data_IF_040105769251
#
_entry.id   IF_040105769251
#
_cell.length_a   1.000
_cell.length_b   1.000
_cell.length_c   1.000
_cell.angle_alpha   90.00
_cell.angle_beta   90.00
_cell.angle_gamma   90.00
#
_symmetry.space_group_name_H-M   'P 1'
#
loop_
_entity.id
_entity.type
_entity.pdbx_description
1 polymer ?
#
# COMPACT_ATOMS: atom_id res chain seq x y z
N UNK A 1 -19.25 64.05 -2.62
CA UNK A 1 -18.63 63.34 -1.96
C UNK A 1 -18.13 62.10 -0.75
N UNK A 2 -19.18 61.96 -0.23
CA UNK A 2 -19.16 61.27 1.13
C UNK A 2 -20.13 60.31 0.92
N UNK A 3 -20.76 60.13 -0.11
CA UNK A 3 -21.65 59.00 -0.50
C UNK A 3 -20.42 57.95 -1.63
N UNK A 4 -20.06 58.20 -2.08
CA UNK A 4 -18.93 57.43 -2.47
C UNK A 4 -18.05 56.44 -1.46
N UNK A 5 -17.72 57.43 -0.44
CA UNK A 5 -16.40 56.92 0.53
C UNK A 5 -17.33 56.19 1.29
N UNK A 6 -19.01 56.21 1.86
CA UNK A 6 -19.55 55.31 2.60
C UNK A 6 -19.69 54.07 2.20
N UNK A 7 -20.24 53.78 0.33
CA UNK A 7 -19.73 52.75 -0.29
C UNK A 7 -19.02 51.86 -0.21
N UNK A 8 -17.34 52.94 -0.96
CA UNK A 8 -16.14 52.02 -0.55
C UNK A 8 -16.21 51.36 0.87
N UNK A 9 -16.37 52.18 2.14
CA UNK A 9 -16.12 51.93 3.21
C UNK A 9 -17.26 50.34 3.57
N UNK A 10 -18.53 50.55 3.06
CA UNK A 10 -19.34 49.49 3.06
C UNK A 10 -18.94 48.37 2.45
N UNK A 11 -18.31 48.45 1.44
CA UNK A 11 -17.45 47.17 0.53
C UNK A 11 -16.28 46.72 1.07
N UNK A 12 -15.47 47.35 1.75
CA UNK A 12 -14.02 47.08 2.86
C UNK A 12 -14.91 46.06 3.79
N UNK A 13 -15.54 46.41 4.84
CA UNK A 13 -16.28 45.97 5.64
C UNK A 13 -16.72 44.58 5.69
N UNK A 14 -17.98 44.43 4.31
CA UNK A 14 -18.43 43.22 3.66
C UNK A 14 -16.95 42.21 3.07
N UNK A 15 -16.09 42.20 2.67
CA UNK A 15 -15.00 41.87 1.99
C UNK A 15 -14.43 41.71 3.45
N UNK A 16 -14.66 42.11 4.34
CA UNK A 16 -13.27 41.53 5.51
C UNK A 16 -14.39 40.62 6.43
N UNK A 17 -15.47 40.36 6.85
CA UNK A 17 -16.03 39.44 7.24
C UNK A 17 -16.59 38.84 6.20
N UNK A 18 -16.42 38.63 5.13
CA UNK A 18 -16.60 36.85 4.39
C UNK A 18 -15.34 36.19 4.15
N UNK A 19 -13.77 36.90 4.43
CA UNK A 19 -12.88 36.34 5.06
C UNK A 19 -13.22 35.09 5.94
N UNK A 20 -13.91 34.08 5.20
CA UNK A 20 -13.87 32.67 5.93
C UNK A 20 -12.45 32.67 6.90
N UNK A 21 -12.66 32.88 8.41
CA UNK A 21 -12.11 32.12 9.01
C UNK A 21 -11.73 31.26 8.92
N UNK A 22 -11.19 30.16 8.03
CA UNK A 22 -10.64 28.63 7.95
C UNK A 22 -10.58 27.98 9.83
N UNK A 23 -11.31 28.17 10.44
CA UNK A 23 -11.32 27.88 11.92
C UNK A 23 -10.58 26.58 11.76
N UNK A 24 -9.23 26.73 12.11
CA UNK A 24 -8.22 25.44 12.48
C UNK A 24 -8.31 25.05 13.58
N UNK A 25 -9.54 23.81 13.29
CA UNK A 25 -10.00 23.07 15.01
C UNK A 25 -8.81 21.84 14.59
N UNK A 26 -7.48 21.76 15.85
CA UNK A 26 -6.54 20.70 15.66
C UNK A 26 -6.96 19.55 15.99
N UNK A 27 -8.34 19.30 16.74
CA UNK A 27 -8.80 18.02 16.97
C UNK A 27 -9.63 17.56 16.10
N UNK A 28 -10.05 17.89 15.03
CA UNK A 28 -11.16 17.53 14.17
C UNK A 28 -10.28 16.74 12.96
N UNK A 29 -11.49 16.11 12.44
CA UNK A 29 -10.96 14.68 12.10
C UNK A 29 -10.96 15.31 10.19
N UNK A 30 -9.98 14.92 10.03
CA UNK A 30 -9.41 15.29 8.50
C UNK A 30 -10.48 14.74 7.56
N UNK A 31 -11.37 15.36 6.77
CA UNK A 31 -12.55 15.10 6.51
C UNK A 31 -11.93 14.41 5.16
N UNK A 32 -12.81 13.31 4.31
CA UNK A 32 -12.95 12.55 3.24
C UNK A 32 -12.62 13.36 2.33
N UNK A 33 -12.55 13.27 1.04
CA UNK A 33 -13.22 14.16 -0.40
C UNK A 33 -14.94 13.58 -0.09
N UNK A 34 -15.30 14.48 -0.21
CA UNK A 34 -17.19 14.05 -0.51
C UNK A 34 -17.20 13.83 -2.13
N UNK A 35 -16.48 13.51 -2.67
CA UNK A 35 -16.54 12.60 -3.94
C UNK A 35 -16.47 11.46 -3.59
N UNK A 36 -15.91 10.97 -2.64
CA UNK A 36 -15.38 9.14 -2.02
C UNK A 36 -16.68 8.82 -2.02
N UNK A 37 -17.36 8.39 -2.04
CA UNK A 37 -18.21 7.15 -1.66
C UNK A 37 -17.68 5.97 -0.83
N UNK A 38 -17.43 5.78 0.55
CA UNK A 38 -17.24 4.93 1.06
C UNK A 38 -18.14 4.08 2.36
N UNK A 39 -17.74 2.85 2.91
CA UNK A 39 -18.68 2.20 3.60
C UNK A 39 -17.83 0.98 4.04
N UNK A 40 -18.34 0.48 5.24
CA UNK A 40 -18.31 -0.92 5.82
C UNK A 40 -19.48 -1.75 5.58
N UNK A 41 -19.10 -3.11 4.57
CA UNK A 41 -20.06 -3.72 4.87
C UNK A 41 -20.74 -4.44 5.91
N UNK A 42 -21.38 -5.26 6.30
CA UNK A 42 -21.62 -6.19 7.79
C UNK A 42 -20.60 -7.45 8.24
N UNK A 43 -19.99 -7.89 7.25
CA UNK A 43 -18.99 -8.60 7.08
C UNK A 43 -17.60 -8.16 7.65
N UNK A 44 -17.25 -6.93 7.92
CA UNK A 44 -16.49 -6.04 7.97
C UNK A 44 -15.76 -5.69 6.71
N UNK A 45 -15.94 -5.64 5.22
CA UNK A 45 -14.82 -5.14 4.76
C UNK A 45 -15.18 -3.65 4.05
N UNK A 46 -14.23 -3.42 3.66
CA UNK A 46 -14.52 -1.73 3.69
C UNK A 46 -14.05 -1.12 2.56
N UNK A 47 -14.98 -0.32 1.96
CA UNK A 47 -14.55 -0.08 0.50
C UNK A 47 -14.41 1.41 0.13
N UNK A 48 -13.65 1.91 -0.56
CA UNK A 48 -13.97 3.23 -1.19
C UNK A 48 -13.78 3.29 -2.89
N UNK A 49 -14.87 4.10 -3.12
CA UNK A 49 -15.00 4.33 -4.99
C UNK A 49 -15.12 5.93 -5.28
N UNK A 50 -14.63 5.96 -5.98
CA UNK A 50 -14.39 7.43 -6.97
C UNK A 50 -14.67 7.36 -8.13
N UNK A 51 -15.70 7.85 -8.69
CA UNK A 51 -15.83 8.35 -10.26
C UNK A 51 -15.07 9.00 -10.22
N UNK A 52 -14.30 8.73 -11.90
CA UNK A 52 -13.34 9.92 -12.05
C UNK A 52 -13.20 9.44 -13.80
N UNK A 53 -13.67 10.19 -14.48
CA UNK A 53 -14.07 10.24 -16.23
C UNK A 53 -12.80 10.28 -16.92
N UNK A 54 -11.77 10.22 -16.09
CA UNK A 54 -10.10 10.41 -16.85
C UNK A 54 -9.23 10.06 -16.41
N UNK A 55 -8.44 8.60 -16.90
CA UNK A 55 -8.81 8.75 -18.50
C UNK A 55 -10.21 8.19 -18.69
N UNK A 56 -11.08 8.57 -19.91
CA UNK A 56 -12.32 7.61 -20.21
C UNK A 56 -12.01 6.40 -20.59
N UNK A 57 -12.86 5.96 -20.10
CA UNK A 57 -13.32 4.43 -20.51
C UNK A 57 -11.94 3.54 -19.70
N UNK A 58 -11.89 3.94 -18.54
CA UNK A 58 -10.89 3.39 -17.43
C UNK A 58 -10.97 3.37 -16.48
N UNK A 59 -10.82 2.46 -15.63
CA UNK A 59 -11.16 2.12 -13.63
C UNK A 59 -9.84 1.68 -13.23
N UNK A 60 -9.40 1.79 -12.16
CA UNK A 60 -8.84 1.28 -11.21
C UNK A 60 -9.33 0.39 -10.52
N UNK A 61 -8.82 -0.91 -10.14
CA UNK A 61 -9.43 -1.25 -8.31
C UNK A 61 -8.52 -2.19 -8.02
N UNK A 62 -8.37 -1.84 -6.94
CA UNK A 62 -7.48 -2.26 -5.33
C UNK A 62 -8.39 -3.37 -4.87
N UNK A 63 -7.37 -4.39 -4.32
CA UNK A 63 -7.27 -5.36 -3.25
C UNK A 63 -6.52 -4.60 -2.26
N UNK A 64 -6.73 -4.15 -0.90
CA UNK A 64 -5.77 -4.49 -0.10
C UNK A 64 -5.85 -5.11 0.95
N UNK A 65 -4.78 -6.10 1.22
CA UNK A 65 -5.16 -6.78 2.58
C UNK A 65 -4.24 -6.90 3.54
N UNK A 66 -4.36 -5.50 4.59
CA UNK A 66 -3.98 -5.33 5.74
C UNK A 66 -3.19 -6.06 6.97
N UNK A 67 -2.56 -7.12 5.83
CA UNK A 67 -1.87 -8.56 6.34
C UNK A 67 -0.24 -8.05 5.60
N UNK A 68 0.72 -8.36 6.17
CA UNK A 68 1.87 -8.90 5.73
C UNK A 68 3.35 -9.44 6.06
N UNK A 69 4.12 -9.73 5.97
CA UNK A 69 4.93 -10.16 6.59
C UNK A 69 5.27 -10.42 8.02
N UNK A 70 4.87 -9.16 8.66
CA UNK A 70 5.17 -9.00 9.46
C UNK A 70 4.14 -9.86 10.68
N UNK A 71 3.08 -10.32 10.09
CA UNK A 71 1.95 -11.41 10.97
C UNK A 71 2.25 -12.71 10.32
N UNK A 72 3.40 -12.77 10.26
CA UNK A 72 4.05 -14.29 9.83
C UNK A 72 4.59 -14.82 10.80
N UNK A 73 4.55 -16.35 11.42
CA UNK A 73 4.83 -17.17 12.33
C UNK A 73 6.35 -17.46 11.97
N UNK A 74 7.13 -17.66 12.99
CA UNK A 74 8.38 -18.20 12.24
C UNK A 74 8.52 -19.19 11.27
N UNK A 75 7.88 -20.02 11.30
CA UNK A 75 7.29 -21.14 10.58
C UNK A 75 7.20 -20.73 8.96
N UNK A 76 6.83 -19.33 8.54
CA UNK A 76 6.04 -18.93 7.90
C UNK A 76 6.76 -17.53 7.11
N UNK A 77 8.19 -17.45 7.87
CA UNK A 77 8.62 -16.11 6.95
C UNK A 77 9.16 -16.39 5.46
N UNK A 78 8.39 -15.21 5.26
CA UNK A 78 8.20 -15.50 3.45
C UNK A 78 6.67 -15.85 2.86
N UNK A 79 5.65 -16.48 3.11
CA UNK A 79 4.89 -16.73 3.04
C UNK A 79 3.56 -16.07 2.89
N UNK A 80 3.82 -14.90 3.28
CA UNK A 80 2.55 -13.64 2.90
C UNK A 80 3.10 -12.98 1.26
N UNK A 81 4.49 -13.39 0.77
CA UNK A 81 4.67 -13.10 -0.20
C UNK A 81 4.72 -14.04 -1.57
N UNK A 82 4.64 -15.74 -0.58
CA UNK A 82 4.37 -16.77 -1.08
C UNK A 82 2.98 -16.78 -1.70
N UNK A 83 1.74 -15.65 -0.77
CA UNK A 83 0.40 -16.07 -1.00
C UNK A 83 0.00 -15.78 -1.86
N UNK A 84 0.68 -14.02 -1.71
CA UNK A 84 0.55 -13.15 -3.03
C UNK A 84 0.65 -13.78 -4.46
N UNK A 85 1.94 -14.31 -4.75
CA UNK A 85 2.10 -15.21 -6.07
C UNK A 85 0.79 -15.66 -6.03
N UNK A 86 0.72 -17.03 -5.19
CA UNK A 86 -0.23 -18.09 -5.04
C UNK A 86 -1.68 -17.50 -5.67
N UNK A 87 -2.38 -15.88 -5.55
CA UNK A 87 -3.17 -15.31 -6.13
C UNK A 87 -3.59 -15.09 -7.46
N UNK A 88 -1.97 -15.27 -8.60
CA UNK A 88 -1.98 -15.46 -9.90
C UNK A 88 -2.57 -17.13 -10.09
N UNK A 89 -1.94 -17.75 -9.55
CA UNK A 89 -1.66 -18.95 -9.89
C UNK A 89 -2.72 -20.21 -9.76
N UNK A 90 -3.95 -19.21 -9.91
CA UNK A 90 -5.24 -20.56 -9.34
C UNK A 90 -6.27 -19.99 -8.60
N UNK A 91 -7.30 -19.93 -9.13
CA UNK A 91 -8.72 -19.65 -8.06
C UNK A 91 -9.70 -20.37 -8.64
N UNK A 92 -11.41 -20.24 -7.71
CA UNK A 92 -12.19 -21.29 -8.17
C UNK A 92 -12.57 -21.01 -9.30
N UNK A 93 -12.64 -19.72 -10.10
CA UNK A 93 -13.42 -19.59 -11.10
C UNK A 93 -11.97 -19.36 -12.50
N UNK A 94 -10.84 -19.38 -11.85
CA UNK A 94 -10.05 -19.17 -12.66
C UNK A 94 -9.02 -20.43 -13.03
N UNK A 95 -9.09 -21.41 -13.26
CA UNK A 95 -7.82 -22.37 -13.38
C UNK A 95 -6.26 -21.96 -13.70
N UNK A 96 -5.17 -22.13 -12.97
CA UNK A 96 -3.41 -21.99 -12.94
C UNK A 96 -3.70 -20.28 -13.07
N UNK A 97 -3.24 -20.15 -14.69
CA UNK A 97 -2.73 -18.69 -15.00
C UNK A 97 -3.86 -18.09 -15.85
N UNK A 98 -5.28 -18.50 -15.89
CA UNK A 98 -6.48 -18.20 -16.27
C UNK A 98 -6.83 -16.62 -15.80
N UNK A 99 -6.55 -16.26 -15.25
CA UNK A 99 -6.86 -14.96 -14.57
C UNK A 99 -5.50 -13.78 -15.62
N UNK A 100 -4.45 -14.29 -15.64
CA UNK A 100 -3.24 -13.23 -16.31
C UNK A 100 -3.96 -13.39 -17.98
N UNK A 101 -4.24 -14.77 -18.46
CA UNK A 101 -4.95 -15.09 -19.29
C UNK A 101 -5.59 -13.88 -20.54
N UNK A 102 -6.74 -14.33 -18.84
CA UNK A 102 -8.27 -13.58 -19.67
C UNK A 102 -7.85 -11.81 -19.56
N UNK A 103 -6.98 -11.20 -18.06
CA UNK A 103 -6.82 -9.91 -18.39
C UNK A 103 -5.92 -9.13 -19.64
N UNK A 104 -5.18 -10.24 -19.56
CA UNK A 104 -4.16 -9.77 -21.23
C UNK A 104 -5.04 -10.15 -22.58
N UNK A 105 -6.08 -10.93 -22.58
CA UNK A 105 -7.11 -10.71 -23.88
C UNK A 105 -7.99 -9.77 -23.68
N UNK A 106 -8.59 -9.01 -22.65
CA UNK A 106 -9.20 -7.80 -22.76
C UNK A 106 -7.90 -6.46 -22.78
N UNK A 107 -6.98 -6.58 -23.45
CA UNK A 107 -5.66 -5.52 -23.27
C UNK A 107 -5.00 -4.70 -22.28
N UNK A 108 -4.98 -5.37 -20.91
CA UNK A 108 -4.35 -5.37 -19.74
C UNK A 108 -3.11 -5.98 -20.02
N UNK A 109 -2.17 -5.43 -19.39
CA UNK A 109 -0.08 -5.89 -19.30
C UNK A 109 0.50 -6.07 -18.14
N UNK A 110 0.56 -7.52 -18.00
CA UNK A 110 1.18 -8.20 -16.67
C UNK A 110 2.31 -7.80 -16.24
N UNK A 111 2.57 -6.58 -15.21
CA UNK A 111 3.77 -6.21 -14.66
C UNK A 111 3.30 -4.55 -14.25
N UNK A 112 2.95 -3.91 -15.31
CA UNK A 112 2.61 -2.61 -15.32
C UNK A 112 1.11 -2.22 -15.27
N UNK A 113 0.27 -3.00 -15.55
CA UNK A 113 -1.39 -3.30 -15.41
C UNK A 113 -1.88 -4.22 -14.74
N UNK A 114 -1.38 -5.04 -14.21
CA UNK A 114 -1.71 -6.33 -13.25
C UNK A 114 -0.76 -6.78 -12.14
N UNK A 115 -1.09 -6.39 -11.22
CA UNK A 115 0.29 -6.14 -10.36
C UNK A 115 0.08 -6.33 -8.35
N UNK A 116 0.82 -6.88 -7.73
CA UNK A 116 0.80 -6.79 -6.86
C UNK A 116 1.57 -6.37 -5.93
N UNK A 117 2.06 -6.06 -4.53
CA UNK A 117 3.28 -5.96 -3.94
C UNK A 117 3.05 -6.99 -2.37
N UNK A 118 3.59 -7.36 -1.61
CA UNK A 118 4.04 -7.72 -0.19
C UNK A 118 5.27 -6.45 0.46
N UNK A 119 4.49 -5.97 1.44
CA UNK A 119 5.19 -5.23 2.41
C UNK A 119 5.19 -6.07 3.95
N UNK A 120 5.97 -5.34 4.83
CA UNK A 120 5.64 -6.19 6.32
C UNK A 120 4.69 -5.59 6.61
N UNK A 121 3.66 -5.05 6.27
CA UNK A 121 2.66 -4.43 6.86
C UNK A 121 1.22 -4.89 6.34
N UNK A 122 1.37 -4.92 4.98
CA UNK A 122 -0.01 -5.36 3.96
C UNK A 122 0.46 -6.04 2.80
N UNK A 123 -0.71 -6.52 2.27
CA UNK A 123 -0.29 -7.16 0.88
C UNK A 123 -1.31 -6.42 -0.40
N UNK A 124 -0.98 -5.38 -1.40
CA UNK A 124 -1.79 -4.89 -1.98
C UNK A 124 -1.96 -5.15 -3.94
N UNK A 125 -2.99 -5.85 -4.24
CA UNK A 125 -3.13 -6.78 -5.62
C UNK A 125 -3.89 -5.12 -6.46
N UNK A 126 -3.58 -4.84 -7.34
CA UNK A 126 -3.79 -3.91 -8.50
C UNK A 126 -4.28 -4.46 -9.88
N UNK A 127 -5.78 -3.77 -10.08
CA UNK A 127 -5.88 -4.45 -11.78
C UNK A 127 -6.17 -2.60 -11.82
N UNK A 128 -5.02 -2.48 -12.82
CA UNK A 128 -5.30 -0.81 -13.35
C UNK A 128 -5.53 -0.91 -14.56
N UNK A 129 -6.19 0.59 -14.83
CA UNK A 129 -6.83 0.88 -16.45
C UNK A 129 -7.28 -0.68 -17.33
N UNK A 130 -7.79 -1.20 -16.13
CA UNK A 130 -9.29 -1.96 -16.48
C UNK A 130 -10.41 -1.13 -17.46
N UNK A 131 -10.22 -1.65 -18.76
CA UNK A 131 -11.26 -0.96 -19.85
C UNK A 131 -13.09 -0.94 -19.37
N UNK A 132 -13.37 -0.04 -19.57
CA UNK A 132 -14.56 -0.05 -19.14
C UNK A 132 -16.16 0.21 -19.96
N UNK A 133 -15.65 0.22 -21.43
CA UNK A 133 -16.37 -0.12 -22.32
C UNK A 133 -17.00 -1.35 -22.29
N UNK A 134 -17.35 -2.50 -22.02
CA UNK A 134 -17.69 -3.14 -21.76
C UNK A 134 -17.86 -3.29 -20.32
N UNK A 135 -19.20 -3.74 -19.63
CA UNK A 135 -19.31 -4.35 -18.57
C UNK A 135 -18.96 -5.01 -17.66
N UNK A 136 -18.84 -6.41 -18.81
CA UNK A 136 -18.72 -8.15 -18.45
C UNK A 136 -16.73 -7.51 -18.22
N UNK A 137 -16.02 -7.06 -18.24
CA UNK A 137 -14.86 -6.65 -17.66
C UNK A 137 -14.43 -5.82 -16.34
N UNK A 138 -15.49 -4.89 -16.16
CA UNK A 138 -15.69 -4.76 -14.79
C UNK A 138 -16.36 -5.62 -13.78
N UNK A 139 -16.73 -6.36 -14.09
CA UNK A 139 -17.66 -7.46 -13.21
C UNK A 139 -16.38 -8.46 -12.97
N UNK A 140 -15.63 -8.99 -14.11
CA UNK A 140 -14.64 -9.75 -14.02
C UNK A 140 -13.31 -9.36 -13.15
N UNK A 141 -12.90 -7.99 -12.74
CA UNK A 141 -11.99 -7.24 -12.47
C UNK A 141 -12.45 -7.49 -11.02
N UNK A 142 -14.30 -7.42 -10.44
CA UNK A 142 -14.58 -7.25 -9.28
C UNK A 142 -14.38 -9.08 -9.36
N UNK A 143 -14.41 -9.87 -10.02
CA UNK A 143 -14.46 -11.23 -9.78
C UNK A 143 -13.19 -11.68 -9.27
N UNK A 144 -11.93 -10.93 -9.53
CA UNK A 144 -10.61 -11.74 -10.18
C UNK A 144 -10.31 -11.21 -8.57
N UNK A 145 -10.60 -9.63 -8.03
CA UNK A 145 -10.91 -8.94 -6.68
C UNK A 145 -11.06 -10.12 -5.46
N UNK A 146 -12.27 -10.77 -5.68
CA UNK A 146 -13.27 -11.36 -4.72
C UNK A 146 -12.45 -12.89 -4.86
N UNK A 147 -11.82 -13.38 -5.44
CA UNK A 147 -11.39 -14.58 -6.06
C UNK A 147 -9.98 -14.49 -5.37
N UNK A 148 -9.32 -13.39 -5.39
CA UNK A 148 -7.97 -13.21 -4.92
C UNK A 148 -8.33 -13.32 -3.32
N UNK A 149 -9.20 -12.17 -2.62
CA UNK A 149 -9.39 -12.25 -1.25
C UNK A 149 -10.39 -13.05 -0.33
N UNK A 150 -11.16 -14.41 -1.14
CA UNK A 150 -11.43 -15.73 -0.38
C UNK A 150 -11.85 -17.02 -0.86
N UNK A 151 -11.47 -16.91 -2.58
CA UNK A 151 -11.06 -18.21 -3.84
C UNK A 151 -10.23 -18.65 -4.07
N UNK A 152 -9.17 -18.25 -3.66
CA UNK A 152 -7.16 -19.12 -3.96
C UNK A 152 -7.64 -20.44 -4.08
N UNK A 153 -6.92 -21.16 -4.81
CA UNK A 153 -7.45 -22.35 -4.48
C UNK A 153 -6.02 -23.17 -4.25
N UNK A 154 -4.82 -22.89 -4.41
CA UNK A 154 -3.75 -23.27 -3.85
C UNK A 154 -3.41 -24.96 -4.06
N UNK A 155 -3.34 -24.83 -5.10
CA UNK A 155 -3.28 -26.20 -5.61
C UNK A 155 -1.30 -26.77 -5.31
N UNK A 156 -1.59 -28.08 -5.18
CA UNK A 156 -0.54 -28.40 -4.74
C UNK A 156 0.92 -28.31 -5.68
N UNK A 157 0.64 -28.81 -7.12
CA UNK A 157 1.18 -28.76 -8.57
C UNK A 157 1.89 -27.19 -8.20
N UNK A 158 0.82 -26.17 -7.97
CA UNK A 158 0.98 -24.78 -8.68
C UNK A 158 1.96 -24.10 -7.25
N UNK A 159 1.77 -24.74 -6.13
CA UNK A 159 2.93 -24.00 -5.07
C UNK A 159 4.02 -24.84 -5.47
N UNK A 160 4.47 -25.98 -5.70
CA UNK A 160 5.70 -26.33 -5.68
C UNK A 160 6.26 -25.85 -7.23
N UNK A 161 5.87 -25.22 -8.40
CA UNK A 161 6.14 -24.47 -9.44
C UNK A 161 6.48 -23.34 -9.12
N UNK A 162 5.84 -22.47 -8.03
CA UNK A 162 6.16 -21.42 -7.17
C UNK A 162 7.33 -21.38 -6.72
N UNK A 163 7.87 -22.02 -5.88
CA UNK A 163 8.86 -22.09 -5.21
C UNK A 163 9.95 -21.98 -5.84
N UNK A 164 10.27 -22.38 -7.15
CA UNK A 164 11.27 -21.79 -8.06
C UNK A 164 11.06 -20.59 -8.55
N UNK A 165 10.07 -20.00 -8.80
CA UNK A 165 10.03 -18.54 -9.20
C UNK A 165 10.73 -17.86 -8.01
N UNK A 166 9.81 -17.83 -6.97
CA UNK A 166 10.14 -16.71 -5.98
C UNK A 166 11.79 -17.02 -5.02
N UNK A 167 12.29 -18.51 -5.10
CA UNK A 167 13.84 -18.59 -5.34
C UNK A 167 14.89 -18.04 -6.13
N UNK A 168 14.15 -17.30 -7.68
CA UNK A 168 14.90 -16.99 -8.43
C UNK A 168 14.88 -15.48 -8.13
N UNK A 169 13.65 -15.17 -8.19
CA UNK A 169 13.68 -14.03 -7.50
C UNK A 169 14.36 -13.61 -6.26
N UNK A 170 14.12 -14.21 -5.10
CA UNK A 170 15.19 -14.00 -4.51
C UNK A 170 16.72 -13.82 -4.41
N UNK A 171 17.15 -14.81 -5.24
CA UNK A 171 18.57 -14.87 -5.75
C UNK A 171 18.74 -13.41 -6.80
N UNK A 172 18.15 -13.27 -7.40
CA UNK A 172 18.08 -12.03 -8.35
C UNK A 172 18.36 -10.74 -7.22
N UNK A 173 17.35 -10.74 -6.86
CA UNK A 173 17.47 -9.10 -5.91
C UNK A 173 18.60 -9.17 -4.54
N UNK A 174 19.46 -9.89 -4.89
CA UNK A 174 20.34 -9.42 -3.83
C UNK A 174 21.85 -8.84 -4.25
N UNK A 175 21.47 -7.98 -4.66
CA UNK A 175 22.34 -6.90 -5.40
C UNK A 175 23.31 -6.08 -4.17
N UNK A 176 24.34 -5.65 -4.39
CA UNK A 176 25.26 -4.32 -3.34
C UNK A 176 24.40 -3.92 -2.32
N UNK A 177 23.86 -3.00 -3.25
CA UNK A 177 22.46 -1.77 -2.08
C UNK A 177 21.43 -2.44 -1.49
N UNK A 178 21.12 -4.02 -1.49
CA UNK A 178 20.22 -4.64 -1.24
C UNK A 178 21.14 -5.49 0.12
N UNK A 179 22.25 -5.88 -0.14
CA UNK A 179 23.12 -6.10 0.67
C UNK A 179 23.27 -4.88 2.17
N UNK A 180 23.77 -4.28 1.64
CA UNK A 180 24.27 -3.09 2.19
C UNK A 180 22.37 -2.52 3.39
N UNK A 181 21.61 -2.29 3.00
CA UNK A 181 20.40 -2.26 3.63
C UNK A 181 19.96 -2.92 4.25
N UNK A 182 20.22 -4.35 4.37
CA UNK A 182 19.63 -5.37 4.84
C UNK A 182 20.04 -5.77 6.03
N UNK A 183 21.55 -5.08 6.34
CA UNK A 183 22.58 -4.99 7.29
C UNK A 183 21.86 -3.82 8.41
N UNK A 184 21.77 -2.17 7.43
CA UNK A 184 21.59 -1.43 8.22
C UNK A 184 20.32 -1.54 9.02
N UNK A 185 19.34 -2.49 8.36
CA UNK A 185 17.95 -2.73 8.91
C UNK A 185 17.99 -3.29 10.16
N UNK A 186 19.18 -4.03 10.44
CA UNK A 186 18.79 -4.72 11.58
C UNK A 186 19.93 -4.03 12.63
N UNK A 187 19.97 -2.81 12.69
CA UNK A 187 20.67 -1.65 13.61
C UNK A 187 18.98 -0.60 13.51
N UNK A 188 18.52 -0.51 12.41
CA UNK A 188 17.27 0.54 12.16
C UNK A 188 15.98 -0.06 13.02
N UNK A 189 16.21 -1.61 13.15
CA UNK A 189 14.95 -1.88 13.83
C UNK A 189 15.00 -3.21 14.74
N UNK A 190 16.13 -2.88 15.56
CA UNK A 190 16.90 -3.32 16.93
C UNK A 190 15.89 -3.97 17.67
N UNK A 191 15.94 -5.07 17.86
CA UNK A 191 14.67 -5.77 19.03
C UNK A 191 13.62 -6.10 18.35
N UNK A 192 13.20 -5.52 17.14
CA UNK A 192 11.90 -5.19 17.28
C UNK A 192 11.51 -6.99 15.94
N UNK A 193 10.47 -7.00 15.91
CA UNK A 193 9.57 -8.31 14.32
C UNK A 193 10.16 -8.14 13.56
N UNK A 194 10.16 -6.28 13.03
CA UNK A 194 10.57 -5.90 11.63
C UNK A 194 12.23 -6.10 11.37
N UNK A 195 13.24 -6.17 12.59
CA UNK A 195 14.59 -6.92 12.34
C UNK A 195 14.42 -8.75 11.58
N UNK A 196 13.74 -9.14 12.00
CA UNK A 196 13.72 -10.45 11.70
C UNK A 196 12.87 -11.30 10.67
N UNK A 197 11.63 -10.48 10.15
CA UNK A 197 11.33 -10.20 8.96
C UNK A 197 11.25 -9.96 7.62
N UNK A 198 11.98 -10.81 6.55
CA UNK A 198 12.72 -10.43 5.68
C UNK A 198 11.16 -10.47 4.74
N UNK A 199 10.37 -9.41 4.14
CA UNK A 199 9.12 -10.01 3.30
C UNK A 199 9.43 -10.52 1.81
N UNK A 200 10.68 -10.86 1.33
CA UNK A 200 11.39 -12.17 0.64
C UNK A 200 11.01 -13.54 0.74
N UNK A 201 11.31 -13.42 2.59
CA UNK A 201 10.97 -14.65 3.22
C UNK A 201 12.74 -15.19 2.98
N UNK A 202 12.39 -16.13 4.59
CA UNK A 202 13.81 -17.40 4.43
C UNK A 202 13.67 -18.72 3.67
N UNK A 203 14.68 -18.62 2.73
CA UNK A 203 14.78 -19.43 1.31
C UNK A 203 14.63 -20.94 1.85
N UNK A 204 15.24 -21.53 3.53
CA UNK A 204 15.18 -22.70 3.54
C UNK A 204 13.24 -23.30 4.13
N UNK A 205 12.40 -22.25 4.33
CA UNK A 205 11.33 -22.01 4.60
C UNK A 205 10.77 -22.00 2.61
N UNK A 206 10.90 -21.23 2.21
CA UNK A 206 10.26 -21.13 0.94
C UNK A 206 10.25 -22.53 0.30
N UNK A 207 11.42 -23.07 0.08
CA UNK A 207 11.94 -24.28 -0.58
C UNK A 207 11.24 -25.39 0.11
N UNK A 208 10.80 -25.29 1.55
CA UNK A 208 10.30 -26.74 2.28
C UNK A 208 9.58 -26.24 3.33
N UNK A 209 8.35 -24.99 3.15
CA UNK A 209 7.10 -24.94 3.89
C UNK A 209 6.34 -26.09 3.65
N UNK A 210 5.18 -26.57 4.32
CA UNK A 210 4.30 -27.70 3.84
C UNK A 210 3.17 -27.08 3.58
N UNK A 211 2.47 -27.41 2.44
CA UNK A 211 1.03 -26.95 1.99
C UNK A 211 0.09 -26.30 2.81
N UNK A 212 0.30 -26.74 3.71
CA UNK A 212 -1.28 -26.68 5.11
C UNK A 212 -0.25 -25.38 5.78
N UNK A 213 1.06 -24.83 5.39
CA UNK A 213 1.34 -23.26 6.29
C UNK A 213 0.98 -22.49 5.41
N UNK A 214 1.13 -22.36 4.27
CA UNK A 214 0.53 -21.46 2.94
C UNK A 214 -1.21 -21.29 3.49
N UNK A 215 -1.92 -22.17 3.24
CA UNK A 215 -3.46 -22.64 3.23
C UNK A 215 -3.58 -21.78 4.75
N UNK A 216 -2.79 -21.88 5.65
CA UNK A 216 -3.36 -21.55 7.38
C UNK A 216 -3.18 -20.40 7.33
N UNK A 217 -1.84 -19.41 6.58
CA UNK A 217 -2.21 -18.09 6.40
C UNK A 217 -2.61 -17.34 6.09
N UNK A 218 -2.91 -17.84 4.68
CA UNK A 218 -4.50 -17.13 3.94
C UNK A 218 -5.47 -17.03 4.84
N UNK A 219 -5.66 -18.39 5.27
CA UNK A 219 -7.15 -18.62 6.33
C UNK A 219 -7.17 -17.81 6.98
N UNK A 220 -5.95 -17.53 8.13
CA UNK A 220 -5.90 -16.83 9.21
C UNK A 220 -5.73 -15.41 8.85
N UNK A 221 -5.64 -15.17 7.76
CA UNK A 221 -5.23 -13.51 7.91
C UNK A 221 -6.30 -12.80 6.26
N UNK A 222 -6.62 -13.98 5.09
CA UNK A 222 -7.61 -13.09 4.37
C UNK A 222 -8.93 -13.80 4.47
N UNK A 223 -9.29 -12.11 5.39
CA UNK A 223 -10.99 -12.05 5.90
C UNK A 223 -11.15 -10.44 5.73
N UNK A 224 -12.65 -10.59 5.66
CA UNK A 224 -13.34 -9.25 5.13
C UNK A 224 -12.75 -8.02 5.94
N UNK A 225 -12.71 -8.50 7.41
CA UNK A 225 -12.40 -7.36 8.69
C UNK A 225 -10.79 -6.66 8.35
N UNK A 226 -9.81 -7.24 7.53
CA UNK A 226 -8.80 -6.68 7.48
C UNK A 226 -8.63 -6.33 5.98
N UNK A 227 -9.88 -6.47 4.85
CA UNK A 227 -9.47 -6.11 3.53
C UNK A 227 -10.23 -4.48 3.05
N UNK A 228 -10.04 -4.05 2.26
CA UNK A 228 -10.26 -2.88 1.68
C UNK A 228 -10.42 -3.34 0.05
N UNK A 229 -11.60 -2.99 -0.53
CA UNK A 229 -11.97 -3.03 -1.88
C UNK A 229 -11.80 -1.46 -2.63
N UNK A 230 -10.91 -0.98 -3.30
CA UNK A 230 -10.88 0.26 -3.86
C UNK A 230 -11.18 0.41 -5.43
N UNK A 231 -12.51 1.43 -6.02
CA UNK A 231 -12.47 1.41 -7.47
C UNK A 231 -12.24 2.77 -7.61
N UNK A 232 -11.65 2.99 -8.53
CA UNK A 232 -11.51 4.42 -8.89
C UNK A 232 -11.61 4.52 -10.70
N UNK A 233 -12.50 5.47 -11.19
CA UNK A 233 -12.48 5.61 -12.37
C UNK A 233 -14.10 5.86 -13.42
N UNK A 234 -14.17 5.36 -14.46
CA UNK A 234 -15.01 5.97 -15.31
C UNK A 234 -16.27 5.00 -15.43
N UNK A 235 -17.20 5.61 -14.42
CA UNK A 235 -18.25 4.17 -13.97
C UNK A 235 -19.16 4.91 -13.18
N UNK A 236 -20.56 4.76 -12.95
CA UNK A 236 -21.56 5.90 -12.07
C UNK A 236 -20.98 5.16 -10.46
N UNK A 237 -20.71 5.88 -9.32
CA UNK A 237 -20.44 5.55 -7.79
C UNK A 237 -21.82 4.60 -7.46
N UNK A 238 -22.67 4.81 -7.43
CA UNK A 238 -24.03 3.86 -7.11
C UNK A 238 -24.05 2.36 -7.52
N UNK A 239 -24.25 2.82 -8.68
CA UNK A 239 -23.98 1.15 -9.45
C UNK A 239 -22.59 0.22 -9.01
N UNK A 240 -21.21 0.79 -9.11
CA UNK A 240 -20.29 0.43 -8.47
C UNK A 240 -20.54 -0.06 -7.26
N UNK A 241 -20.87 0.60 -6.45
CA UNK A 241 -21.31 0.46 -4.58
C UNK A 241 -22.30 -0.88 -4.70
N UNK A 242 -23.13 -1.25 -5.61
CA UNK A 242 -24.41 -2.11 -5.56
C UNK A 242 -23.69 -2.94 -5.39
N UNK A 243 -22.70 -3.23 -6.59
CA UNK A 243 -21.60 -4.13 -7.61
C UNK A 243 -20.95 -4.81 -6.45
N UNK A 244 -20.00 -3.77 -5.34
CA UNK A 244 -19.40 -4.27 -4.63
C UNK A 244 -19.98 -5.04 -3.42
N UNK A 245 -20.96 -4.44 -3.05
CA UNK A 245 -21.45 -4.61 -1.90
C UNK A 245 -22.08 -6.31 -2.16
N UNK A 246 -23.24 -6.22 -3.66
CA UNK A 246 -23.78 -7.73 -3.54
C UNK A 246 -22.66 -8.90 -3.84
N UNK A 247 -21.35 -8.56 -4.20
CA UNK A 247 -20.53 -9.63 -4.73
C UNK A 247 -20.12 -9.79 -3.20
N UNK A 248 -19.41 -8.84 -2.38
CA UNK A 248 -18.08 -9.00 -1.35
C UNK A 248 -19.02 -9.90 0.09
N UNK A 249 -20.25 -9.25 -0.10
CA UNK A 249 -21.09 -9.41 1.17
C UNK A 249 -21.86 -10.98 1.07
N UNK A 250 -21.42 -11.79 0.33
CA UNK A 250 -21.04 -13.33 -0.08
C UNK A 250 -20.24 -13.66 0.99
N UNK A 251 -19.17 -13.22 1.42
CA UNK A 251 -18.12 -13.44 2.19
C UNK A 251 -18.67 -13.27 3.59
N UNK A 252 -18.77 -14.59 4.59
CA UNK A 252 -19.21 -14.63 5.94
C UNK A 252 -18.22 -13.73 6.39
N UNK A 253 -18.10 -12.92 7.65
CA UNK A 253 -18.18 -12.51 8.32
C UNK A 253 -17.25 -13.83 9.37
N UNK A 254 -16.06 -13.46 9.73
CA UNK A 254 -14.79 -14.53 10.40
C UNK A 254 -15.42 -14.62 11.96
N UNK A 255 -16.04 -15.73 12.35
CA UNK A 255 -16.01 -16.08 13.43
C UNK A 255 -14.77 -16.52 14.29
N UNK A 256 -14.10 -15.95 15.38
CA UNK A 256 -13.35 -16.05 16.69
C UNK A 256 -11.51 -15.77 15.21
N UNK A 257 -11.95 -14.47 14.77
CA UNK A 257 -10.47 -14.28 13.81
C UNK A 257 -8.99 -14.40 14.86
N UNK A 258 -8.27 -14.76 14.39
CA UNK A 258 -6.65 -14.32 15.27
C UNK A 258 -6.54 -12.99 15.00
N UNK A 259 -6.06 -12.62 16.10
CA UNK A 259 -6.30 -11.71 16.73
C UNK A 259 -5.00 -10.76 15.92
N UNK A 260 -5.05 -9.60 15.02
CA UNK A 260 -3.82 -9.07 14.39
C UNK A 260 -3.43 -8.37 15.12
N UNK A 261 -2.17 -8.74 15.35
CA UNK A 261 -1.34 -7.64 16.19
C UNK A 261 -0.05 -6.36 15.80
N UNK A 262 -0.25 -5.15 16.33
CA UNK A 262 0.62 -4.81 16.22
C UNK A 262 2.22 -4.73 16.78
N UNK A 263 2.65 -4.68 16.23
CA UNK A 263 4.39 -5.21 16.27
C UNK A 263 5.28 -3.59 16.83
N UNK A 264 5.43 -3.16 17.60
CA UNK A 264 6.45 -1.60 17.98
C UNK A 264 7.71 -2.19 17.53
N UNK A 265 8.12 -0.73 17.15
CA UNK A 265 9.96 -0.66 17.15
C UNK A 265 10.18 0.24 18.22
N UNK A 266 11.24 -0.90 18.95
CA UNK A 266 11.33 -0.42 20.13
C UNK A 266 12.34 0.87 19.97
N UNK A 267 12.05 1.80 20.99
CA UNK A 267 12.75 3.12 21.02
C UNK A 267 13.76 3.31 21.58
N UNK A 268 15.42 3.84 21.65
CA UNK A 268 16.61 4.44 22.29
C UNK A 268 16.96 5.21 21.79
N UNK A 269 17.69 5.55 23.40
CA UNK A 269 18.36 6.95 23.08
C UNK A 269 19.37 6.97 23.27
N UNK A 270 20.27 6.22 22.72
CA UNK A 270 21.51 6.24 21.99
C UNK A 270 21.50 6.41 20.79
N UNK A 271 22.67 7.09 19.64
CA UNK A 271 22.68 7.24 18.68
C UNK A 271 23.16 5.76 17.43
N UNK A 272 22.70 4.82 16.96
CA UNK A 272 22.73 4.12 16.41
C UNK A 272 23.46 3.84 15.51
N UNK A 273 24.55 3.57 15.22
CA UNK A 273 25.71 3.39 13.85
C UNK A 273 25.99 2.23 13.12
N UNK A 274 25.47 2.40 11.82
CA UNK A 274 25.97 0.58 10.95
C UNK A 274 26.76 1.43 10.03
N UNK A 275 27.38 1.12 9.76
CA UNK A 275 29.34 0.77 9.00
C UNK A 275 29.21 -0.46 7.98
N UNK A 276 28.39 0.11 6.29
CA UNK A 276 28.60 -1.27 6.09
C UNK A 276 29.10 -1.06 4.52
N UNK A 277 29.82 -2.07 3.80
CA UNK A 277 30.78 -2.17 3.10
C UNK A 277 30.77 -3.02 1.88
N UNK A 278 30.48 -2.84 0.51
CA UNK A 278 30.67 -3.75 -0.12
C UNK A 278 31.03 -3.47 -1.19
N UNK A 279 31.77 -4.48 -1.87
CA UNK A 279 32.97 -4.39 -2.96
C UNK A 279 32.28 -3.39 -4.64
N UNK A 280 30.92 -4.31 -4.38
CA UNK A 280 30.26 -4.20 -5.60
C UNK A 280 29.27 -2.34 -5.42
N UNK A 281 29.18 -1.46 -4.16
CA UNK A 281 28.98 -0.82 -4.36
C UNK A 281 29.59 0.52 -5.13
N UNK A 282 28.61 1.11 -6.14
CA UNK A 282 29.10 2.43 -6.75
C UNK A 282 29.45 3.53 -6.75
N UNK A 283 28.94 4.02 -4.96
CA UNK A 283 28.86 5.23 -4.36
C UNK A 283 28.99 5.12 -2.85
N UNK A 284 29.42 5.96 -2.20
CA UNK A 284 29.33 5.89 -0.76
C UNK A 284 27.92 6.78 -0.51
N UNK A 285 27.04 6.24 0.54
CA UNK A 285 25.88 7.17 0.72
C UNK A 285 26.19 6.83 2.59
N UNK A 286 25.79 7.93 2.92
CA UNK A 286 25.34 8.87 3.98
C UNK A 286 23.70 9.08 4.70
N UNK A 287 23.72 8.43 5.41
CA UNK A 287 21.98 8.73 5.73
C UNK A 287 21.95 8.96 7.45
N UNK A 288 21.03 9.54 7.78
CA UNK A 288 20.74 10.04 9.32
C UNK A 288 19.46 10.18 9.59
N UNK A 289 18.77 9.10 10.40
CA UNK A 289 17.80 8.68 10.48
C UNK A 289 17.10 8.85 11.90
N UNK A 290 16.16 9.76 12.17
CA UNK A 290 15.30 10.06 13.37
C UNK A 290 13.88 9.05 13.47
N UNK A 291 13.85 8.28 14.36
CA UNK A 291 12.78 7.75 14.99
C UNK A 291 11.78 8.58 15.34
N UNK A 292 10.46 8.36 15.16
CA UNK A 292 9.31 8.94 15.69
C UNK A 292 8.46 8.04 16.04
N UNK A 293 7.39 8.75 17.17
CA UNK A 293 6.24 7.64 17.50
C UNK A 293 5.27 7.66 16.39
N UNK A 294 4.59 6.51 15.35
CA UNK A 294 3.10 6.56 14.60
C UNK A 294 2.52 7.65 15.39
N UNK A 295 1.82 8.73 14.79
CA UNK A 295 0.74 8.96 15.08
C UNK A 295 -0.03 8.14 15.60
N UNK A 296 -1.17 8.54 16.38
CA UNK A 296 -2.61 7.65 16.89
C UNK A 296 -3.54 8.65 16.82
N UNK A 297 -3.79 9.73 16.59
CA UNK A 297 -5.10 10.43 15.98
C UNK A 297 -4.41 11.37 14.46
N UNK A 298 -5.15 10.62 13.23
CA UNK A 298 -4.93 11.07 12.25
C UNK A 298 -5.94 12.78 11.83
N UNK A 299 -5.61 13.60 13.18
CA UNK A 299 -6.84 14.76 12.84
C UNK A 299 -6.10 16.01 12.23
N UNK A 300 -6.50 17.08 11.92
CA UNK A 300 -6.26 17.92 11.47
C UNK A 300 -4.82 19.17 11.99
N UNK A 301 -4.18 18.65 13.43
CA UNK A 301 -2.93 18.55 13.88
C UNK A 301 -2.02 18.49 13.55
N UNK A 302 -2.10 16.54 13.29
CA UNK A 302 -1.73 15.85 12.35
C UNK A 302 -1.36 16.07 10.98
N UNK A 303 -2.05 16.52 10.46
CA UNK A 303 -2.21 16.93 8.65
C UNK A 303 -1.53 18.39 8.72
N UNK A 304 -1.29 19.17 9.53
CA UNK A 304 -0.66 20.59 9.55
C UNK A 304 1.09 19.99 9.66
N UNK A 305 0.86 19.60 10.91
CA UNK A 305 2.28 18.58 11.35
C UNK A 305 3.16 18.00 10.04
N UNK A 306 2.47 17.03 9.00
CA UNK A 306 3.06 16.38 7.60
C UNK A 306 3.26 17.82 7.13
N UNK A 307 1.99 18.67 6.69
CA UNK A 307 2.74 19.79 6.14
C UNK A 307 3.52 20.52 6.28
N UNK A 308 4.00 20.93 7.14
CA UNK A 308 5.07 21.62 7.87
C UNK A 308 6.21 20.63 7.40
N UNK A 309 6.57 19.65 7.71
CA UNK A 309 7.16 18.75 8.18
C UNK A 309 8.05 18.60 6.52
N UNK A 310 6.72 18.21 5.32
CA UNK A 310 6.81 18.59 4.08
C UNK A 310 7.89 19.61 3.43
N UNK A 311 7.10 20.88 3.67
CA UNK A 311 7.59 22.03 3.93
C UNK A 311 9.47 22.08 3.94
N UNK A 312 9.62 21.70 5.62
CA UNK A 312 10.80 22.22 5.73
C UNK A 312 11.74 21.03 5.13
N UNK A 313 11.12 19.49 4.78
CA UNK A 313 11.93 19.00 3.62
C UNK A 313 12.00 19.41 2.45
N UNK A 314 11.54 20.09 1.69
CA UNK A 314 11.66 20.75 0.08
C UNK A 314 12.57 21.24 0.28
N UNK A 315 12.64 22.05 1.44
CA UNK A 315 12.99 23.79 1.49
C UNK A 315 14.65 23.38 1.70
N UNK A 316 15.19 22.00 2.49
CA UNK A 316 16.41 21.32 2.98
C UNK A 316 16.71 20.94 1.56
N UNK A 317 15.87 20.15 0.42
CA UNK A 317 16.42 19.28 -0.61
C UNK A 317 16.29 20.21 -1.57
N UNK A 318 15.67 21.57 -1.80
CA UNK A 318 15.80 22.36 -2.57
C UNK A 318 17.83 23.28 -1.88
N UNK A 319 17.98 23.70 -0.78
CA UNK A 319 19.32 24.04 -0.65
C UNK A 319 20.28 22.95 -0.93
N UNK A 320 19.93 21.70 -0.54
CA UNK A 320 21.33 20.81 -0.94
C UNK A 320 21.70 20.19 -2.26
N UNK A 321 20.27 20.80 -3.16
CA UNK A 321 20.55 20.69 -4.68
C UNK A 321 21.44 21.89 -5.10
N UNK A 322 21.51 22.92 -4.48
CA UNK A 322 22.13 24.07 -4.85
C UNK A 322 23.39 24.16 -4.45
N UNK A 323 23.77 23.58 -3.43
CA UNK A 323 25.20 23.03 -3.16
C UNK A 323 25.94 21.92 -4.53
N UNK A 324 24.94 21.28 -4.45
CA UNK A 324 25.57 20.57 -6.08
C UNK A 324 25.65 21.65 -7.01
N UNK A 325 25.40 22.49 -7.42
CA UNK A 325 25.81 23.23 -8.35
C UNK A 325 26.95 24.26 -8.52
N UNK A 326 27.54 24.48 -6.90
CA UNK A 326 28.66 25.21 -7.00
C UNK A 326 30.09 24.93 -7.97
N UNK A 327 31.00 25.59 -7.91
CA UNK A 327 32.60 24.91 -8.87
C UNK A 327 33.05 24.01 -7.84
N UNK A 328 33.00 23.55 -7.15
CA UNK A 328 33.84 22.65 -6.03
C UNK A 328 32.18 22.08 -5.16
N UNK A 329 31.54 21.32 -5.59
CA UNK A 329 30.33 20.74 -4.78
C UNK A 329 30.50 19.89 -3.48
N UNK A 330 30.03 19.85 -2.37
CA UNK A 330 30.82 18.99 -1.52
C UNK A 330 30.63 17.35 -1.07
N UNK A 331 29.76 17.40 -2.22
CA UNK A 331 28.68 15.70 -2.74
C UNK A 331 28.15 16.06 -4.39
N UNK A 332 28.06 14.87 -4.52
CA UNK A 332 27.36 14.61 -6.08
C UNK A 332 25.73 14.49 -5.86
N UNK A 333 25.06 14.16 -4.79
CA UNK A 333 23.62 14.32 -4.66
C UNK A 333 22.86 14.08 -3.16
N UNK A 334 22.00 15.17 -2.81
CA UNK A 334 21.65 15.08 -1.68
C UNK A 334 20.18 15.55 -1.47
N UNK A 335 19.92 14.60 -0.47
CA UNK A 335 18.54 15.19 -0.11
C UNK A 335 17.59 14.60 1.26
#
# INVERSE_FOLDING_TARGET
MMKKYLILLLVFVATSLSAQEFSYIPDADVPLDPEVTYGKLDNGLTYYILENDMPENRAEFYLVVNVGAILEDDSQNGLAHFCEHMCFNGTENFEKHDIINYLQSIGMKFGPEINAFTSHDNTTYMLQKVPTDDPANVDTALMVLYDWAYNVSFEDEEIDNERGVIHEEWRTGRGAMFRLMKEAQKVMYKGSKYAKRDVIGDIEIIDNAPYSELRRFYADWYRPDLQAVIAVGDFDASEMEEHITRLFSQSPKRENPRLREEFPVPDHQETYVSINTDPEAQYNLIQILWKHDPATDKNMEYYRGQVIQNLYSTMLNARLSELTLQEDPPFIFGI
#
